data_IF_690755872923
#
_entry.id   IF_690755872923
#
_cell.length_a   1.000
_cell.length_b   1.000
_cell.length_c   1.000
_cell.angle_alpha   90.00
_cell.angle_beta   90.00
_cell.angle_gamma   90.00
#
_symmetry.space_group_name_H-M   'P 1'
#
loop_
_entity.id
_entity.type
_entity.pdbx_description
1 polymer ?
#
# COMPACT_ATOMS: atom_id res chain seq x y z
N UNK A 1 12.61 -10.16 27.13
CA UNK A 1 13.53 -10.02 26.56
C UNK A 1 14.21 -11.21 25.55
N UNK A 2 15.09 -11.91 26.42
CA UNK A 2 16.31 -12.50 25.45
C UNK A 2 15.17 -13.73 24.91
N UNK A 3 14.66 -14.30 25.16
CA UNK A 3 13.10 -15.21 24.40
C UNK A 3 12.31 -14.41 23.07
N UNK A 4 12.82 -13.21 23.24
CA UNK A 4 11.62 -12.82 21.82
C UNK A 4 12.78 -12.44 21.12
N UNK A 5 14.37 -12.47 21.33
CA UNK A 5 15.20 -12.33 20.55
C UNK A 5 15.57 -13.51 19.93
N UNK A 6 15.59 -14.86 20.70
CA UNK A 6 15.62 -15.98 19.85
C UNK A 6 14.66 -16.38 18.99
N UNK A 7 13.30 -16.35 19.20
CA UNK A 7 12.15 -16.33 18.26
C UNK A 7 12.50 -15.46 16.88
N UNK A 8 12.95 -14.09 17.53
CA UNK A 8 12.89 -13.25 16.07
C UNK A 8 14.24 -14.33 15.02
N UNK A 9 15.16 -13.97 15.67
CA UNK A 9 16.31 -14.98 14.71
C UNK A 9 16.09 -16.25 14.14
N UNK A 10 15.28 -17.25 14.99
CA UNK A 10 14.95 -18.68 14.30
C UNK A 10 13.75 -17.71 12.89
N UNK A 11 12.71 -17.23 13.25
CA UNK A 11 12.33 -16.66 12.26
C UNK A 11 12.73 -15.92 10.94
N UNK A 12 13.84 -15.15 11.16
CA UNK A 12 14.02 -14.66 10.08
C UNK A 12 15.24 -15.39 9.05
N UNK A 13 15.64 -16.78 10.08
CA UNK A 13 16.34 -17.49 9.32
C UNK A 13 15.62 -18.52 8.63
N UNK A 14 14.46 -18.57 8.70
CA UNK A 14 13.26 -19.36 8.30
C UNK A 14 12.67 -18.91 6.99
N UNK A 15 12.61 -17.37 7.06
CA UNK A 15 12.02 -16.49 5.56
C UNK A 15 13.35 -15.48 5.43
N UNK A 16 13.85 -15.36 4.89
CA UNK A 16 15.18 -14.34 5.08
C UNK A 16 14.96 -13.24 3.91
N UNK A 17 13.89 -14.09 2.79
CA UNK A 17 13.63 -13.10 1.67
C UNK A 17 12.81 -12.35 2.30
N UNK A 18 11.66 -12.59 2.36
CA UNK A 18 10.91 -11.95 3.27
C UNK A 18 11.20 -10.59 4.29
N UNK A 19 12.48 -11.06 4.56
CA UNK A 19 13.56 -9.38 5.44
C UNK A 19 13.89 -9.04 4.64
N UNK A 20 14.17 -9.37 3.70
CA UNK A 20 15.13 -8.70 2.40
C UNK A 20 13.71 -7.56 2.01
N UNK A 21 12.70 -8.44 1.81
CA UNK A 21 11.25 -7.53 0.78
C UNK A 21 11.28 -6.47 2.02
N UNK A 22 10.96 -6.95 3.50
CA UNK A 22 10.60 -5.50 4.35
C UNK A 22 11.73 -4.54 4.34
N UNK A 23 13.00 -5.03 4.64
CA UNK A 23 14.53 -3.72 4.16
C UNK A 23 14.21 -3.07 2.86
N UNK A 24 13.30 -3.76 1.70
CA UNK A 24 13.37 -2.90 0.17
C UNK A 24 12.23 -2.00 0.78
N UNK A 25 11.47 -2.53 0.88
CA UNK A 25 10.29 -1.64 0.94
C UNK A 25 10.36 -0.32 2.07
N UNK A 26 11.08 -0.41 3.17
CA UNK A 26 11.43 0.54 4.62
C UNK A 26 12.28 1.65 3.63
N UNK A 27 13.28 1.29 2.99
CA UNK A 27 14.50 1.70 2.72
C UNK A 27 13.61 2.83 1.15
N UNK A 28 12.74 2.04 0.43
CA UNK A 28 12.00 2.94 -0.40
C UNK A 28 10.91 3.54 0.20
N UNK A 29 10.54 3.14 1.37
CA UNK A 29 9.28 4.46 1.55
C UNK A 29 9.88 5.53 2.23
N UNK A 30 11.38 5.35 3.32
CA UNK A 30 12.02 6.57 3.92
C UNK A 30 12.82 6.97 2.91
N UNK A 31 12.55 6.67 1.85
CA UNK A 31 13.53 8.18 0.78
C UNK A 31 12.56 8.86 0.20
N UNK A 32 10.87 7.75 -0.13
CA UNK A 32 10.23 8.50 -0.64
C UNK A 32 9.56 9.92 0.24
N UNK A 33 9.37 9.55 1.69
CA UNK A 33 8.57 10.22 2.21
C UNK A 33 9.34 12.10 2.11
N UNK A 34 8.75 12.98 1.98
CA UNK A 34 9.02 14.42 1.92
C UNK A 34 7.90 15.47 2.98
N UNK A 35 8.43 15.28 4.18
CA UNK A 35 7.46 16.04 4.87
C UNK A 35 6.99 17.73 4.73
N UNK A 36 7.47 18.58 4.38
CA UNK A 36 7.94 19.47 3.65
C UNK A 36 7.10 19.85 2.51
N UNK A 37 6.56 18.70 1.75
CA UNK A 37 6.14 18.64 0.44
C UNK A 37 4.51 18.39 0.53
N UNK A 38 4.10 18.39 -0.51
CA UNK A 38 2.47 17.84 -0.95
C UNK A 38 2.60 16.74 -2.68
N UNK A 39 1.67 16.18 -2.54
CA UNK A 39 2.30 14.80 -3.66
C UNK A 39 1.12 15.31 -4.07
N UNK A 40 0.78 16.32 -5.24
CA UNK A 40 -0.23 16.37 -6.23
C UNK A 40 0.08 15.76 -7.21
N UNK A 41 -1.36 14.77 -7.28
CA UNK A 41 -2.03 13.89 -7.95
C UNK A 41 -2.05 14.20 -9.36
N UNK A 42 -2.04 13.59 -10.84
CA UNK A 42 -2.19 13.86 -12.04
C UNK A 42 -3.94 14.70 -12.23
N UNK A 43 -4.86 14.34 -11.61
CA UNK A 43 -6.23 14.93 -11.59
C UNK A 43 -6.46 15.85 -11.34
N UNK A 44 -7.27 16.99 -11.61
CA UNK A 44 -7.36 18.50 -11.36
C UNK A 44 -8.16 18.60 -9.95
N UNK A 45 -7.82 17.72 -9.28
CA UNK A 45 -8.63 17.56 -7.93
C UNK A 45 -7.46 17.26 -6.86
N UNK A 46 -7.31 17.87 -6.42
CA UNK A 46 -6.55 17.83 -4.91
C UNK A 46 -7.94 17.72 -3.63
N UNK A 47 -8.17 16.90 -3.99
CA UNK A 47 -9.28 16.47 -3.02
C UNK A 47 -8.58 16.31 -1.45
N UNK A 48 -7.31 16.10 -1.21
CA UNK A 48 -6.20 16.25 -0.55
C UNK A 48 -6.49 17.47 0.77
N UNK A 49 -6.76 18.68 -0.15
CA UNK A 49 -7.27 19.85 0.85
C UNK A 49 -7.89 20.24 1.29
N UNK A 50 -8.85 19.77 1.35
CA UNK A 50 -10.32 19.80 2.16
C UNK A 50 -10.95 18.12 1.99
N UNK A 51 -10.87 17.23 2.69
CA UNK A 51 -11.16 16.12 2.87
C UNK A 51 -12.77 16.02 3.19
N UNK A 52 -13.09 17.31 4.09
CA UNK A 52 -14.15 17.51 4.75
C UNK A 52 -15.44 17.96 3.27
N UNK A 53 -14.69 18.82 2.93
CA UNK A 53 -15.49 18.97 1.48
C UNK A 53 -15.73 17.50 0.00
N UNK A 54 -14.50 16.47 0.57
CA UNK A 54 -14.69 15.51 -0.46
C UNK A 54 -15.57 14.58 0.30
N UNK A 55 -15.92 14.60 1.14
CA UNK A 55 -16.82 13.53 2.05
C UNK A 55 -17.94 13.86 1.42
N UNK A 56 -18.37 15.38 1.48
CA UNK A 56 -19.97 15.29 0.79
C UNK A 56 -19.74 15.21 -0.68
N UNK A 57 -18.91 15.67 -1.42
CA UNK A 57 -18.98 14.72 -2.34
C UNK A 57 -18.75 13.55 -3.03
N UNK A 58 -18.35 12.93 -1.95
CA UNK A 58 -18.31 11.21 -2.43
C UNK A 58 -19.78 10.87 -2.16
N UNK A 59 -21.01 11.57 -1.64
CA UNK A 59 -22.25 10.97 -1.40
C UNK A 59 -23.27 11.60 -2.07
N UNK A 60 -22.80 13.31 -2.12
CA UNK A 60 -24.10 13.90 -2.79
C UNK A 60 -23.08 14.72 -4.13
N UNK A 61 -22.56 15.00 -4.60
CA UNK A 61 -21.92 15.57 -5.76
C UNK A 61 -21.37 14.83 -6.99
N UNK A 62 -22.19 13.23 -7.32
CA UNK A 62 -22.00 12.79 -8.25
C UNK A 62 -22.01 12.88 -9.48
N UNK A 63 -22.54 13.89 -9.81
CA UNK A 63 -22.72 15.01 -11.02
C UNK A 63 -21.99 16.04 -11.66
N UNK A 64 -20.86 15.43 -12.43
CA UNK A 64 -19.79 16.67 -12.54
C UNK A 64 -19.75 17.37 -13.83
N UNK A 65 -20.83 18.57 -14.04
CA UNK A 65 -21.24 19.18 -14.85
C UNK A 65 -20.24 19.91 -16.01
N UNK A 66 -18.62 19.94 -15.49
CA UNK A 66 -17.45 20.61 -16.23
C UNK A 66 -16.94 20.00 -16.56
N UNK A 67 -16.88 18.31 -17.20
CA UNK A 67 -15.98 17.57 -17.70
C UNK A 67 -17.21 17.31 -18.93
N UNK A 68 -17.37 18.13 -19.81
CA UNK A 68 -18.12 17.69 -21.32
C UNK A 68 -19.60 18.21 -21.10
N UNK A 69 -20.24 17.23 -21.40
CA UNK A 69 -21.68 17.12 -21.07
C UNK A 69 -22.40 16.84 -20.11
N UNK A 70 -21.56 16.94 -18.89
CA UNK A 70 -21.30 16.32 -17.59
C UNK A 70 -21.44 14.48 -17.43
N UNK A 71 -20.43 14.07 -16.93
CA UNK A 71 -20.46 12.79 -16.29
C UNK A 71 -20.53 12.71 -14.82
N UNK A 72 -21.06 11.33 -14.56
CA UNK A 72 -21.13 10.51 -13.31
C UNK A 72 -19.53 10.23 -12.64
N UNK A 73 -19.27 11.36 -11.72
CA UNK A 73 -17.92 11.11 -11.28
C UNK A 73 -17.70 9.19 -10.67
N UNK A 74 -16.56 8.55 -11.47
CA UNK A 74 -16.33 7.50 -10.52
C UNK A 74 -15.10 7.44 -9.75
N UNK A 75 -14.48 8.73 -9.53
CA UNK A 75 -13.26 8.55 -8.43
C UNK A 75 -13.41 8.69 -7.35
N UNK A 76 -14.58 8.61 -6.81
CA UNK A 76 -15.19 9.05 -5.15
C UNK A 76 -15.40 7.60 -4.89
N UNK A 77 -15.85 6.90 -5.71
CA UNK A 77 -16.17 5.28 -5.25
C UNK A 77 -14.98 5.01 -4.55
N UNK A 78 -13.99 4.69 -5.06
CA UNK A 78 -12.21 4.15 -4.99
C UNK A 78 -11.94 5.29 -3.85
N UNK A 79 -12.35 6.48 -3.44
CA UNK A 79 -11.59 7.16 -2.39
C UNK A 79 -11.87 7.01 -0.98
N UNK A 80 -12.79 6.00 -0.71
CA UNK A 80 -13.65 5.56 0.54
C UNK A 80 -12.45 4.84 1.41
N UNK A 81 -11.74 4.42 1.09
CA UNK A 81 -10.42 3.58 2.33
C UNK A 81 -9.98 4.59 2.37
N UNK A 82 -9.47 5.49 1.55
CA UNK A 82 -8.22 6.45 1.43
C UNK A 82 -9.20 7.74 2.57
N UNK A 83 -10.58 8.22 2.38
CA UNK A 83 -11.30 8.91 3.48
C UNK A 83 -10.82 8.25 4.24
N UNK A 84 -11.14 7.05 4.86
CA UNK A 84 -11.36 6.36 6.31
C UNK A 84 -9.53 6.62 6.90
N UNK A 85 -8.41 5.99 5.53
CA UNK A 85 -7.66 6.17 5.89
C UNK A 85 -6.90 7.84 6.56
N UNK A 86 -7.73 8.93 6.03
CA UNK A 86 -7.14 10.35 6.60
C UNK A 86 -7.85 10.77 7.60
N UNK A 87 -9.25 10.24 7.68
CA UNK A 87 -10.07 10.44 9.09
C UNK A 87 -9.27 9.85 10.28
N UNK A 88 -8.64 8.80 10.16
CA UNK A 88 -7.93 8.24 11.30
C UNK A 88 -6.47 9.06 11.59
N UNK A 89 -5.43 9.32 10.45
CA UNK A 89 -4.30 9.50 10.43
C UNK A 89 -4.27 11.64 10.56
N UNK A 90 -5.51 11.74 10.16
CA UNK A 90 -5.29 13.25 10.69
C UNK A 90 -4.89 13.79 12.10
N UNK A 91 -5.32 12.57 13.15
CA UNK A 91 -5.20 13.40 14.56
C UNK A 91 -4.07 13.17 14.83
N UNK A 92 -3.21 12.68 14.15
CA UNK A 92 -1.64 12.24 14.83
C UNK A 92 -0.33 12.98 13.41
N UNK A 93 -1.05 13.24 12.21
CA UNK A 93 -0.44 13.59 11.33
C UNK A 93 -0.45 15.07 10.64
N UNK A 94 -0.01 16.03 10.00
CA UNK A 94 -0.49 16.87 8.93
C UNK A 94 -0.63 16.76 8.05
N UNK A 95 -1.61 17.65 7.08
CA UNK A 95 -1.86 17.34 5.93
C UNK A 95 -1.11 16.60 5.03
N UNK A 96 0.09 17.77 4.82
CA UNK A 96 0.56 17.56 3.65
C UNK A 96 1.71 16.24 3.66
N UNK A 97 1.31 15.39 5.12
CA UNK A 97 1.80 14.39 5.11
C UNK A 97 0.89 13.11 4.93
N UNK A 98 -0.28 13.34 5.25
CA UNK A 98 -1.30 11.73 5.13
C UNK A 98 -1.33 11.45 3.83
N UNK A 99 -1.23 11.98 2.35
CA UNK A 99 -1.08 11.17 0.84
C UNK A 99 0.20 10.66 0.70
N UNK A 100 1.23 10.94 1.24
CA UNK A 100 2.29 10.79 1.59
C UNK A 100 2.73 9.07 2.37
N UNK A 101 2.06 9.37 3.05
CA UNK A 101 1.80 8.24 4.14
C UNK A 101 0.98 6.73 4.00
N UNK A 102 -0.36 7.58 3.07
CA UNK A 102 -1.47 6.35 2.44
C UNK A 102 -0.67 5.72 1.12
N UNK A 103 0.09 6.51 0.56
CA UNK A 103 0.83 5.71 -0.37
C UNK A 103 1.93 4.86 0.14
N UNK A 104 2.40 5.39 1.33
CA UNK A 104 3.58 4.27 1.72
C UNK A 104 2.71 3.09 2.59
N UNK A 105 2.05 3.42 2.97
CA UNK A 105 0.63 2.33 3.59
C UNK A 105 0.40 1.61 2.46
N UNK A 106 0.02 1.85 1.53
CA UNK A 106 -0.38 0.88 0.01
C UNK A 106 0.56 0.46 -0.47
N UNK A 107 1.83 0.79 -0.53
CA UNK A 107 2.93 0.05 -0.63
C UNK A 107 3.39 -1.25 0.27
N UNK A 108 3.52 -1.25 1.33
CA UNK A 108 3.52 -1.68 2.43
C UNK A 108 2.53 -3.08 2.82
N UNK A 109 1.14 -2.58 2.63
CA UNK A 109 0.74 -3.28 2.79
C UNK A 109 0.18 -4.34 1.51
N UNK A 110 0.37 -3.73 0.16
CA UNK A 110 0.50 -4.70 -1.04
C UNK A 110 1.42 -5.32 -1.24
N UNK A 111 2.60 -4.85 -1.24
CA UNK A 111 3.85 -5.85 -0.88
C UNK A 111 3.63 -7.40 -0.24
N UNK A 112 3.11 -6.94 1.27
CA UNK A 112 3.34 -8.06 2.05
C UNK A 112 2.74 -8.44 2.40
N UNK A 113 0.76 -8.49 1.54
CA UNK A 113 -0.06 -8.89 1.31
C UNK A 113 -0.20 -9.54 0.36
N UNK A 114 1.04 -9.67 -0.34
CA UNK A 114 1.11 -10.34 -1.90
C UNK A 114 1.81 -11.51 -1.20
N UNK A 115 3.02 -11.30 -0.65
CA UNK A 115 4.09 -12.12 -0.30
C UNK A 115 3.07 -12.88 0.90
N UNK A 116 2.53 -13.03 1.26
CA UNK A 116 1.93 -13.71 2.35
C UNK A 116 0.55 -15.18 1.23
N UNK A 117 -0.28 -14.03 0.56
CA UNK A 117 -0.99 -14.81 -0.44
C UNK A 117 0.24 -15.64 -1.49
N UNK A 118 0.78 -15.22 -1.36
CA UNK A 118 1.59 -16.77 -2.76
C UNK A 118 2.21 -17.68 -1.91
N UNK A 119 2.51 -17.24 -0.63
CA UNK A 119 2.95 -17.85 0.59
C UNK A 119 2.12 -19.25 0.99
N UNK A 120 0.51 -18.39 1.34
CA UNK A 120 -0.66 -19.29 1.35
C UNK A 120 -1.35 -20.23 0.31
N UNK A 121 -1.10 -19.79 -0.62
CA UNK A 121 -1.58 -20.70 -2.32
C UNK A 121 -0.38 -21.35 -2.61
N UNK A 122 0.91 -21.58 -2.43
CA UNK A 122 1.49 -22.32 -2.80
C UNK A 122 1.74 -23.60 -1.82
N UNK A 123 1.54 -23.26 -0.16
CA UNK A 123 1.53 -24.00 0.58
C UNK A 123 0.16 -25.07 0.71
N UNK A 124 -0.67 -24.65 0.08
CA UNK A 124 -2.23 -24.85 0.11
C UNK A 124 -2.44 -26.26 -0.90
N UNK A 125 -1.32 -25.81 -2.40
CA UNK A 125 -1.32 -26.54 -3.56
C UNK A 125 -0.10 -27.87 -3.42
N UNK A 126 0.88 -27.61 -2.67
CA UNK A 126 1.81 -28.51 -2.53
C UNK A 126 1.96 -29.47 -1.44
N UNK A 127 0.51 -30.39 -1.15
CA UNK A 127 0.81 -31.29 -0.07
C UNK A 127 1.27 -31.98 -0.05
N UNK A 128 2.29 -32.48 -0.73
CA UNK A 128 3.48 -33.55 -0.78
C UNK A 128 4.61 -32.66 0.20
N UNK A 129 4.46 -31.22 0.19
CA UNK A 129 5.61 -31.10 1.01
C UNK A 129 7.07 -30.93 -0.27
N UNK A 130 6.96 -31.10 -1.07
CA UNK A 130 8.02 -31.38 -2.29
C UNK A 130 9.00 -29.90 -2.23
N UNK A 131 8.33 -28.67 -1.80
CA UNK A 131 9.20 -27.39 -2.50
C UNK A 131 8.95 -26.38 -1.33
N UNK A 132 8.71 -26.71 0.07
CA UNK A 132 8.81 -26.80 1.45
C UNK A 132 9.86 -25.68 1.51
N UNK A 133 11.03 -25.82 1.04
CA UNK A 133 12.58 -24.82 1.45
C UNK A 133 12.55 -23.53 -0.06
N UNK A 134 11.48 -23.83 -0.73
CA UNK A 134 10.96 -22.73 -2.42
C UNK A 134 10.48 -21.80 -2.17
N UNK A 135 9.53 -22.51 -1.11
CA UNK A 135 8.59 -21.33 -0.49
C UNK A 135 8.46 -19.84 -0.53
N UNK A 136 9.64 -19.69 0.21
CA UNK A 136 10.24 -18.23 0.79
C UNK A 136 10.63 -17.24 -0.56
N UNK A 137 11.26 -18.30 -1.39
CA UNK A 137 11.81 -17.96 -2.80
C UNK A 137 10.55 -17.43 -3.83
N UNK A 138 9.51 -18.33 -3.96
CA UNK A 138 8.21 -18.23 -4.57
C UNK A 138 7.69 -16.86 -4.73
N UNK A 139 6.82 -16.77 -3.19
CA UNK A 139 6.28 -15.99 -2.82
C UNK A 139 7.19 -14.18 -2.99
N UNK A 140 8.33 -14.16 -2.37
CA UNK A 140 9.36 -13.24 -2.62
C UNK A 140 8.74 -12.49 -3.93
N UNK A 141 9.46 -13.59 -5.00
CA UNK A 141 9.35 -13.09 -6.29
C UNK A 141 7.75 -12.84 -6.72
N UNK A 142 6.78 -13.62 -6.05
CA UNK A 142 5.47 -13.34 -6.56
C UNK A 142 5.22 -11.16 -5.82
N UNK A 143 5.60 -11.12 -4.52
CA UNK A 143 6.17 -10.07 -4.30
C UNK A 143 6.30 -9.06 -4.65
N UNK A 144 7.91 -9.26 -5.52
CA UNK A 144 8.57 -8.62 -6.16
C UNK A 144 8.14 -8.08 -7.75
N UNK A 145 7.59 -9.29 -8.19
CA UNK A 145 7.05 -8.80 -9.47
C UNK A 145 6.28 -7.88 -9.22
N UNK A 146 5.02 -8.11 -8.34
CA UNK A 146 4.05 -7.11 -7.96
C UNK A 146 4.49 -5.36 -7.98
N UNK A 147 5.45 -5.61 -6.76
CA UNK A 147 5.94 -4.26 -6.46
C UNK A 147 6.54 -3.47 -7.33
N UNK A 148 7.36 -4.09 -8.48
CA UNK A 148 7.56 -3.91 -10.24
C UNK A 148 6.98 -4.04 -11.61
N UNK A 149 5.97 -4.04 -11.12
CA UNK A 149 5.08 -3.88 -12.31
C UNK A 149 4.57 -2.35 -12.29
N UNK A 150 4.62 -1.81 -14.10
CA UNK A 150 4.35 -0.92 -14.56
C UNK A 150 3.39 -0.53 -13.85
N UNK A 151 2.56 -0.24 -13.26
CA UNK A 151 1.17 0.45 -12.51
C UNK A 151 1.89 0.64 -11.06
N UNK A 152 2.75 -0.17 -10.34
CA UNK A 152 3.15 -0.11 -8.62
C UNK A 152 4.39 1.18 -9.25
N UNK A 153 4.85 1.26 -10.13
CA UNK A 153 6.04 1.97 -10.55
C UNK A 153 5.87 3.22 -11.12
N UNK A 154 4.38 3.60 -11.67
CA UNK A 154 3.91 4.48 -11.85
C UNK A 154 3.43 5.65 -11.35
N UNK A 155 2.90 4.87 -9.95
CA UNK A 155 2.26 5.43 -8.60
C UNK A 155 2.96 5.35 -7.69
N UNK A 156 4.20 4.54 -7.19
CA UNK A 156 5.19 4.77 -5.84
C UNK A 156 6.81 5.50 -6.33
#
# INVERSE_FOLDING_TARGET
MKTIWLGVCAWTQKKPLFVVLLIGITISSVLALKPDQTLLGWDNYSSYFRPDINVFRLFFATWREFRGLGVPSDAEVTEIGRLFFYGVSRIFFNENLLDQLHHVFALVVGGVMMYKLADFVIRTYDSDCKYVHQYDFFAFMAAFFYLFNLNTLSVF
#
